data_IF_304720533991
#
_entry.id   IF_304720533991
#
_cell.length_a   1.000
_cell.length_b   1.000
_cell.length_c   1.000
_cell.angle_alpha   90.00
_cell.angle_beta   90.00
_cell.angle_gamma   90.00
#
_symmetry.space_group_name_H-M   'P 1'
#
loop_
_entity.id
_entity.type
_entity.pdbx_description
1 polymer ?
#
# COMPACT_ATOMS: atom_id res chain seq x y z
N UNK A 1 -38.96 26.37 12.41
CA UNK A 1 -38.38 27.41 12.53
C UNK A 1 -37.05 26.75 11.60
N UNK A 2 -37.25 27.53 10.54
CA UNK A 2 -36.09 27.46 9.75
C UNK A 2 -34.60 27.56 10.11
N UNK A 3 -33.49 26.52 10.06
CA UNK A 3 -32.20 27.54 10.68
C UNK A 3 -31.58 28.19 9.28
N UNK A 4 -30.43 29.18 9.62
CA UNK A 4 -30.00 29.52 8.56
C UNK A 4 -29.31 28.53 7.43
N UNK A 5 -28.83 29.63 6.39
CA UNK A 5 -28.34 28.20 5.22
C UNK A 5 -27.09 28.41 5.87
N UNK A 6 -26.03 29.43 6.86
CA UNK A 6 -25.17 29.13 7.35
C UNK A 6 -24.82 28.04 8.54
N UNK A 7 -25.92 27.69 8.89
CA UNK A 7 -25.62 26.90 10.12
C UNK A 7 -25.53 25.90 9.24
N UNK A 8 -26.87 25.53 8.50
CA UNK A 8 -26.53 23.89 7.57
C UNK A 8 -25.36 23.61 7.02
N UNK A 9 -24.75 24.73 6.36
CA UNK A 9 -23.47 24.78 5.94
C UNK A 9 -22.02 24.71 6.58
N UNK A 10 -22.27 25.23 8.03
CA UNK A 10 -21.38 24.60 9.28
C UNK A 10 -21.13 22.94 9.99
N UNK A 11 -22.91 22.66 9.80
CA UNK A 11 -23.39 21.21 9.95
C UNK A 11 -22.73 20.68 9.05
N UNK A 12 -22.82 20.75 7.80
CA UNK A 12 -22.37 19.84 6.72
C UNK A 12 -21.20 19.52 6.91
N UNK A 13 -20.00 20.30 6.85
CA UNK A 13 -18.80 20.65 7.00
C UNK A 13 -18.19 19.72 8.26
N UNK A 14 -18.51 20.01 9.69
CA UNK A 14 -18.53 18.39 10.82
C UNK A 14 -18.69 17.81 10.47
N UNK A 15 -19.68 17.36 9.72
CA UNK A 15 -20.20 15.75 9.56
C UNK A 15 -19.27 15.25 7.98
N UNK A 16 -19.60 16.03 7.68
CA UNK A 16 -17.97 15.26 6.34
C UNK A 16 -16.97 14.98 6.99
N UNK A 17 -16.22 16.37 7.56
CA UNK A 17 -15.12 15.90 8.42
C UNK A 17 -15.01 14.65 9.48
N UNK A 18 -16.21 14.15 9.72
CA UNK A 18 -16.60 13.17 10.82
C UNK A 18 -15.82 14.14 12.46
N UNK A 19 -16.57 15.22 12.45
CA UNK A 19 -15.74 15.91 13.92
C UNK A 19 -16.93 15.55 14.64
N UNK A 20 -18.33 14.79 14.15
CA UNK A 20 -18.90 14.43 15.63
C UNK A 20 -20.16 14.00 15.33
N UNK A 21 -21.02 13.26 15.90
CA UNK A 21 -22.49 12.59 15.82
C UNK A 21 -23.44 13.57 15.29
N UNK A 22 -24.22 13.49 14.64
CA UNK A 22 -25.46 13.92 14.12
C UNK A 22 -26.03 14.79 15.87
N UNK A 23 -25.81 14.18 17.04
CA UNK A 23 -26.57 14.82 18.41
C UNK A 23 -25.07 16.00 19.46
N UNK A 24 -24.04 15.15 18.55
CA UNK A 24 -22.65 16.35 19.13
C UNK A 24 -22.92 17.87 18.09
N UNK A 25 -22.82 17.67 16.76
CA UNK A 25 -23.27 18.61 15.75
C UNK A 25 -24.17 19.68 16.34
N UNK A 26 -25.60 19.22 16.18
CA UNK A 26 -26.64 19.94 16.74
C UNK A 26 -26.53 20.75 17.85
N UNK A 27 -26.19 19.82 18.96
CA UNK A 27 -25.49 20.78 20.38
C UNK A 27 -24.47 21.67 20.13
N UNK A 28 -23.55 21.59 19.17
CA UNK A 28 -22.45 22.59 19.02
C UNK A 28 -23.25 23.81 18.52
N UNK A 29 -23.91 23.46 17.18
CA UNK A 29 -24.80 24.45 16.41
C UNK A 29 -26.03 25.19 17.16
N UNK A 30 -26.25 24.81 18.45
CA UNK A 30 -27.57 25.36 19.02
C UNK A 30 -28.82 24.86 18.04
N UNK A 31 -28.90 23.46 17.25
CA UNK A 31 -29.96 23.11 16.77
C UNK A 31 -30.74 22.05 17.74
N UNK A 32 -31.98 22.40 17.89
CA UNK A 32 -32.80 21.89 19.12
C UNK A 32 -33.41 20.37 18.93
N UNK A 33 -33.36 20.01 17.41
CA UNK A 33 -33.32 18.62 17.16
C UNK A 33 -32.38 17.72 16.31
N UNK A 34 -31.85 17.20 16.81
CA UNK A 34 -30.43 16.28 16.32
C UNK A 34 -30.88 15.45 14.60
N UNK A 35 -32.48 15.32 14.79
CA UNK A 35 -32.69 14.88 13.84
C UNK A 35 -32.81 15.66 12.39
N UNK A 36 -33.00 17.28 12.57
CA UNK A 36 -32.84 18.30 11.89
C UNK A 36 -31.60 17.79 10.60
N UNK A 37 -30.25 17.57 11.55
CA UNK A 37 -29.05 17.27 10.75
C UNK A 37 -29.44 16.16 9.64
N UNK A 38 -30.00 14.69 10.03
CA UNK A 38 -30.31 13.59 9.63
C UNK A 38 -31.31 13.66 8.67
N UNK A 39 -32.35 14.80 8.38
CA UNK A 39 -32.76 15.33 7.41
C UNK A 39 -31.91 15.73 6.18
N UNK A 40 -31.18 16.85 6.68
CA UNK A 40 -30.53 17.65 5.61
C UNK A 40 -29.38 16.67 4.88
N UNK A 41 -28.91 15.80 5.54
CA UNK A 41 -27.95 14.63 5.19
C UNK A 41 -28.78 13.88 3.68
N UNK A 42 -30.02 13.36 4.09
CA UNK A 42 -30.58 12.68 3.57
C UNK A 42 -31.22 13.10 2.14
N UNK A 43 -31.40 14.57 2.62
CA UNK A 43 -32.14 15.47 1.04
C UNK A 43 -31.29 15.96 0.07
N UNK A 44 -29.93 16.51 0.93
CA UNK A 44 -28.90 16.68 0.26
C UNK A 44 -27.64 16.13 -0.32
N UNK A 45 -27.78 14.69 0.11
CA UNK A 45 -27.13 13.62 -0.16
C UNK A 45 -25.93 13.70 0.37
N UNK A 46 -25.72 14.16 1.53
CA UNK A 46 -24.20 14.13 2.39
C UNK A 46 -23.31 13.16 2.32
N UNK A 47 -23.92 12.19 2.50
CA UNK A 47 -23.05 10.62 2.43
C UNK A 47 -22.77 10.19 1.14
N UNK A 48 -23.18 10.81 -0.04
CA UNK A 48 -22.43 11.07 -1.11
C UNK A 48 -21.35 11.86 -0.98
N UNK A 49 -20.90 13.18 -1.01
CA UNK A 49 -20.61 14.05 -0.82
C UNK A 49 -19.49 13.17 0.13
N UNK A 50 -19.63 13.21 1.37
CA UNK A 50 -18.50 12.61 2.42
C UNK A 50 -17.58 11.13 1.92
N UNK A 51 -18.25 10.73 1.24
CA UNK A 51 -17.17 9.11 0.36
C UNK A 51 -16.09 10.17 -0.82
N UNK A 52 -16.61 11.04 -1.33
CA UNK A 52 -16.18 11.65 -2.87
C UNK A 52 -14.89 12.36 -1.81
N UNK A 53 -15.16 13.67 -0.62
CA UNK A 53 -14.00 14.02 0.03
C UNK A 53 -13.38 13.01 0.60
N UNK A 54 -13.49 11.83 1.58
CA UNK A 54 -12.96 10.90 2.02
C UNK A 54 -11.89 10.04 0.69
N UNK A 55 -12.37 9.68 -0.39
CA UNK A 55 -11.93 9.26 -1.58
C UNK A 55 -10.83 10.34 -1.80
N UNK A 56 -10.94 11.36 -2.24
CA UNK A 56 -9.75 12.14 -2.39
C UNK A 56 -9.02 12.55 -1.56
N UNK A 57 -9.25 12.64 -0.22
CA UNK A 57 -8.38 12.83 0.72
C UNK A 57 -7.51 11.41 0.90
N UNK A 58 -7.72 10.29 1.01
CA UNK A 58 -7.23 9.10 1.30
C UNK A 58 -6.12 9.49 -0.54
N UNK A 59 -6.97 9.62 -1.71
CA UNK A 59 -5.50 9.86 -2.65
C UNK A 59 -4.46 10.61 -2.09
N UNK A 60 -5.21 12.21 -1.87
CA UNK A 60 -3.90 12.96 -0.98
C UNK A 60 -2.84 12.67 -0.39
N UNK A 61 -3.73 11.57 0.79
CA UNK A 61 -2.29 11.48 1.95
C UNK A 61 -1.53 10.12 1.04
N UNK A 62 -2.34 9.00 0.38
CA UNK A 62 -1.38 8.34 -0.44
C UNK A 62 -0.27 8.73 -1.08
N UNK A 63 -1.01 9.91 -1.89
CA UNK A 63 0.12 10.71 -2.66
C UNK A 63 1.38 11.11 -1.67
N UNK A 64 1.30 12.29 -0.76
CA UNK A 64 2.15 12.71 0.20
C UNK A 64 3.10 11.57 0.74
N UNK A 65 2.56 11.00 1.14
CA UNK A 65 3.13 9.49 1.72
C UNK A 65 4.15 9.03 0.92
N UNK A 66 3.87 8.99 -0.44
CA UNK A 66 4.82 8.41 -0.87
C UNK A 66 5.68 9.22 -1.34
N UNK A 67 5.22 10.41 -1.47
CA UNK A 67 6.67 11.46 -2.18
C UNK A 67 6.94 11.25 -1.19
N UNK A 68 6.70 11.98 0.48
CA UNK A 68 7.40 11.82 1.40
C UNK A 68 9.05 10.13 1.54
N UNK A 69 8.00 8.96 1.58
CA UNK A 69 8.80 7.91 1.31
C UNK A 69 9.91 8.03 0.10
N UNK A 70 9.63 8.51 -1.11
CA UNK A 70 10.58 8.52 -1.96
C UNK A 70 11.68 9.76 -1.88
N UNK A 71 11.03 10.73 -1.11
CA UNK A 71 12.73 11.45 -0.48
C UNK A 71 13.85 11.21 0.21
N UNK A 72 12.49 10.09 1.31
CA UNK A 72 13.65 9.52 2.08
C UNK A 72 13.91 8.21 1.50
N UNK A 73 14.43 7.65 0.88
CA UNK A 73 14.72 6.40 0.17
C UNK A 73 15.85 7.29 -0.83
N UNK A 74 15.66 8.17 -1.35
CA UNK A 74 16.33 8.99 -2.24
C UNK A 74 17.58 9.42 -1.24
N UNK A 75 17.50 9.95 -0.38
CA UNK A 75 18.70 10.30 1.14
C UNK A 75 19.57 9.08 1.60
N UNK A 76 18.80 8.16 1.88
CA UNK A 76 18.97 6.55 2.36
C UNK A 76 20.22 6.32 1.02
N UNK A 77 19.16 6.29 -0.18
CA UNK A 77 20.19 5.40 -1.47
C UNK A 77 22.26 6.39 -1.87
N UNK A 78 21.59 7.58 -1.51
CA UNK A 78 22.72 8.42 -2.07
C UNK A 78 24.01 8.06 -0.53
N UNK A 79 23.37 8.32 1.10
CA UNK A 79 24.25 7.62 1.90
C UNK A 79 24.97 6.41 1.52
N UNK A 80 24.11 5.23 1.21
CA UNK A 80 24.82 4.15 1.15
C UNK A 80 25.85 3.83 -0.02
N UNK A 81 25.09 4.77 -0.67
CA UNK A 81 26.42 4.91 -2.00
C UNK A 81 27.64 5.44 -2.38
N UNK A 82 27.70 6.28 -0.64
CA UNK A 82 28.90 6.84 -0.10
C UNK A 82 29.71 6.06 0.80
N UNK A 83 28.72 5.44 1.74
CA UNK A 83 29.40 4.18 2.03
C UNK A 83 30.05 3.13 1.81
N UNK A 84 29.51 2.68 0.62
CA UNK A 84 30.16 1.89 -0.26
C UNK A 84 31.07 2.19 -1.14
N UNK A 85 31.52 3.83 -1.68
CA UNK A 85 32.23 4.35 -2.18
C UNK A 85 33.86 4.22 -1.42
N UNK A 86 33.58 5.03 -0.22
CA UNK A 86 34.41 5.07 1.09
C UNK A 86 35.18 3.44 1.55
N UNK A 87 34.16 2.34 1.49
CA UNK A 87 34.42 1.33 1.77
C UNK A 87 35.62 0.92 0.66
N UNK A 88 35.04 1.25 -0.89
CA UNK A 88 36.08 0.46 -2.14
C UNK A 88 37.57 1.58 -1.91
N UNK A 89 37.12 2.86 -1.38
CA UNK A 89 38.23 3.26 -1.26
C UNK A 89 39.36 2.76 0.00
N UNK A 90 38.71 2.77 1.19
CA UNK A 90 39.34 1.59 2.28
C UNK A 90 40.24 0.86 1.31
N UNK A 91 39.40 0.07 0.88
CA UNK A 91 39.99 -1.02 0.43
C UNK A 91 41.26 -0.89 -0.72
N UNK A 92 41.23 0.07 -1.61
CA UNK A 92 42.72 0.19 -2.38
C UNK A 92 44.09 0.36 -1.73
N UNK A 93 43.54 1.18 -0.98
CA UNK A 93 44.34 1.72 0.18
C UNK A 93 45.67 1.02 1.38
N UNK A 94 44.25 0.21 1.99
CA UNK A 94 44.66 -0.90 2.98
C UNK A 94 45.54 -2.36 2.33
N UNK A 95 46.54 -2.74 3.22
CA UNK A 95 46.84 -4.38 2.91
C UNK A 95 45.87 -4.93 2.87
N UNK A 96 45.88 -6.73 2.96
CA UNK A 96 45.07 -7.41 3.07
C UNK A 96 44.27 -8.02 4.20
N UNK A 97 45.16 -7.54 5.45
CA UNK A 97 45.17 -7.98 6.95
C UNK A 97 44.61 -6.68 7.32
N UNK A 98 44.39 -5.48 6.78
CA UNK A 98 43.48 -5.20 7.16
C UNK A 98 41.90 -4.71 7.09
N UNK A 99 42.01 -5.29 5.58
CA UNK A 99 40.53 -5.14 4.56
C UNK A 99 39.18 -5.14 5.46
N UNK A 100 39.42 -5.82 6.70
CA UNK A 100 38.10 -5.76 7.40
C UNK A 100 36.58 -5.01 7.48
N UNK A 101 37.15 -3.99 8.31
CA UNK A 101 36.07 -2.36 8.00
C UNK A 101 35.80 -2.10 6.97
N UNK A 102 36.79 -2.22 5.83
CA UNK A 102 36.53 -1.74 4.38
C UNK A 102 35.61 -2.33 3.34
N UNK A 103 35.24 -3.40 4.13
CA UNK A 103 34.39 -4.93 3.04
C UNK A 103 33.63 -4.85 4.08
N UNK A 104 33.16 -4.34 5.31
CA UNK A 104 32.03 -3.97 6.11
C UNK A 104 30.85 -3.17 5.82
N UNK A 105 32.28 -1.88 5.36
CA UNK A 105 31.45 -0.55 4.65
C UNK A 105 30.87 -1.33 3.01
N UNK A 106 31.38 -1.47 2.36
CA UNK A 106 30.45 -2.18 1.50
C UNK A 106 29.46 -3.02 1.66
N UNK A 107 29.83 -3.72 2.16
CA UNK A 107 28.79 -4.82 2.40
C UNK A 107 27.02 -4.42 3.19
N UNK A 108 27.34 -3.36 3.90
CA UNK A 108 26.31 -2.45 4.79
C UNK A 108 25.80 -1.46 3.44
N UNK A 109 26.47 -0.95 2.98
CA UNK A 109 25.83 -0.07 1.58
C UNK A 109 25.39 -0.64 0.92
N UNK A 110 25.59 -2.15 0.15
CA UNK A 110 25.31 -3.16 -0.85
C UNK A 110 23.47 -3.17 0.19
N UNK A 111 23.54 -3.95 1.04
CA UNK A 111 22.59 -4.18 1.68
C UNK A 111 21.56 -3.11 1.86
N UNK A 112 22.06 -1.52 2.09
CA UNK A 112 21.24 -0.54 2.40
C UNK A 112 20.62 0.04 1.01
N UNK A 113 21.18 -0.51 -0.10
CA UNK A 113 20.62 0.23 -1.60
C UNK A 113 19.67 -0.70 -1.91
N UNK A 114 19.82 -2.13 -1.10
CA UNK A 114 18.80 -3.18 -2.18
C UNK A 114 17.62 -3.17 -0.86
N UNK A 115 17.55 -2.82 0.23
CA UNK A 115 16.38 -2.43 1.39
C UNK A 115 15.96 -1.34 0.74
N UNK A 116 16.19 0.02 -0.12
CA UNK A 116 15.83 1.43 -0.03
C UNK A 116 14.96 0.87 -1.60
N UNK A 117 15.54 0.25 -2.58
CA UNK A 117 14.68 -0.23 -3.19
C UNK A 117 13.76 -1.38 -3.49
N UNK A 118 13.48 -1.82 -1.92
CA UNK A 118 12.73 -2.89 -1.76
C UNK A 118 13.21 -4.89 -2.44
N UNK A 119 14.21 -4.40 -2.94
CA UNK A 119 14.79 -5.62 -3.07
C UNK A 119 15.32 -6.48 -2.11
N UNK A 120 15.21 -7.69 -1.65
CA UNK A 120 15.48 -8.59 -0.97
C UNK A 120 16.82 -8.66 -0.36
N UNK A 121 17.54 -8.86 0.69
CA UNK A 121 18.66 -8.09 1.39
C UNK A 121 19.08 -9.89 1.37
N UNK A 122 18.16 -10.91 1.99
CA UNK A 122 18.73 -11.96 2.19
C UNK A 122 17.69 -13.34 1.26
N UNK A 123 18.50 -14.19 0.99
CA UNK A 123 17.66 -15.42 0.59
C UNK A 123 16.67 -15.56 0.78
N UNK A 124 16.78 -15.71 2.07
CA UNK A 124 14.79 -16.16 3.03
C UNK A 124 14.04 -15.03 2.59
N UNK A 125 14.50 -13.79 2.21
CA UNK A 125 13.11 -13.23 1.99
C UNK A 125 12.60 -13.25 0.77
N UNK A 126 13.16 -13.32 0.00
CA UNK A 126 13.50 -13.95 -1.60
C UNK A 126 12.43 -14.72 -1.11
N UNK A 127 12.37 -16.19 -1.02
CA UNK A 127 11.74 -17.12 -0.47
C UNK A 127 9.94 -16.85 0.23
N UNK A 128 10.46 -15.99 1.12
CA UNK A 128 9.29 -15.65 1.86
C UNK A 128 8.36 -15.05 1.10
N UNK A 129 8.78 -13.67 -0.18
CA UNK A 129 7.83 -13.11 -0.52
C UNK A 129 7.24 -14.03 -1.97
N UNK A 130 8.12 -14.82 -2.43
CA UNK A 130 7.71 -15.71 -3.51
C UNK A 130 6.51 -16.94 -3.46
N UNK A 131 6.86 -17.62 -1.56
CA UNK A 131 5.65 -18.47 -0.87
C UNK A 131 4.04 -17.32 -0.96
N UNK A 132 4.50 -15.91 -0.41
CA UNK A 132 2.89 -14.77 -0.23
C UNK A 132 2.27 -14.97 -1.64
N UNK A 133 3.08 -14.92 -3.09
CA UNK A 133 3.14 -14.23 -4.06
C UNK A 133 1.95 -15.71 -4.81
N UNK A 134 2.98 -16.83 -4.59
CA UNK A 134 1.76 -18.22 -4.82
C UNK A 134 0.68 -18.08 -4.16
N UNK A 135 1.09 -17.79 -2.61
CA UNK A 135 -0.78 -17.89 -2.00
C UNK A 135 -1.62 -17.03 -2.56
N UNK A 136 -1.37 -15.74 -2.65
CA UNK A 136 -2.33 -14.51 -3.79
C UNK A 136 -2.75 -15.27 -5.07
N UNK A 137 -2.02 -15.66 -5.76
CA UNK A 137 -2.19 -16.51 -6.68
C UNK A 137 -2.93 -17.42 -6.86
N UNK A 138 -3.01 -18.45 -5.90
CA UNK A 138 -3.88 -19.48 -5.50
C UNK A 138 -5.30 -19.26 -5.45
N UNK A 139 -5.34 -18.19 -4.27
CA UNK A 139 -6.60 -17.57 -3.83
C UNK A 139 -7.22 -17.05 -5.21
N UNK A 140 -7.08 -16.23 -5.89
CA UNK A 140 -7.46 -15.53 -6.92
C UNK A 140 -8.01 -16.36 -7.86
N UNK A 141 -6.87 -17.34 -8.19
CA UNK A 141 -7.35 -18.42 -9.75
C UNK A 141 -8.70 -19.69 -8.69
N UNK A 142 -8.51 -19.71 -7.57
CA UNK A 142 -9.92 -20.38 -7.02
C UNK A 142 -11.32 -19.56 -6.90
N UNK A 143 -10.71 -18.11 -7.06
CA UNK A 143 -12.15 -17.52 -6.46
C UNK A 143 -12.58 -17.08 -7.99
N UNK A 144 -11.81 -16.90 -9.31
CA UNK A 144 -11.93 -17.19 -10.35
C UNK A 144 -12.78 -18.61 -10.86
N UNK A 145 -12.09 -19.31 -10.90
CA UNK A 145 -12.92 -20.88 -11.27
C UNK A 145 -14.16 -20.75 -10.31
N UNK A 146 -14.45 -20.54 -9.58
CA UNK A 146 -15.76 -20.48 -8.51
C UNK A 146 -16.39 -19.96 -9.08
N UNK A 147 -16.25 -18.70 -9.37
CA UNK A 147 -17.16 -17.58 -10.45
C UNK A 147 -17.42 -18.30 -11.74
N UNK A 148 -16.66 -18.82 -12.65
CA UNK A 148 -16.83 -19.83 -13.74
C UNK A 148 -17.93 -21.18 -13.40
N UNK A 149 -17.67 -21.71 -12.52
CA UNK A 149 -18.00 -22.90 -11.76
C UNK A 149 -19.91 -22.46 -12.00
N UNK A 150 -19.85 -20.99 -11.22
CA UNK A 150 -21.16 -20.79 -10.68
C UNK A 150 -22.01 -20.10 -12.02
N UNK A 151 -21.42 -19.94 -12.92
CA UNK A 151 -21.96 -19.53 -14.23
C UNK A 151 -22.59 -20.41 -14.96
N UNK A 152 -21.90 -21.02 -14.57
CA UNK A 152 -21.98 -22.63 -16.01
C UNK A 152 -21.30 -22.22 -16.93
N UNK A 153 -20.41 -21.80 -16.79
CA UNK A 153 -19.00 -21.67 -17.90
C UNK A 153 -17.98 -22.78 -17.71
N UNK A 154 -17.93 -23.20 -16.69
CA UNK A 154 -16.94 -24.39 -16.22
C UNK A 154 -17.25 -25.46 -15.49
N UNK A 155 -17.17 -27.06 -15.72
CA UNK A 155 -17.69 -27.88 -14.89
C UNK A 155 -16.26 -27.98 -14.10
N UNK A 156 -16.38 -29.37 -12.80
CA UNK A 156 -15.70 -29.59 -11.90
C UNK A 156 -14.83 -30.19 -12.30
N UNK A 157 -14.74 -30.99 -13.45
CA UNK A 157 -13.75 -31.85 -14.40
C UNK A 157 -12.98 -31.00 -15.15
N UNK A 158 -13.26 -30.27 -15.47
CA UNK A 158 -12.59 -28.76 -16.32
C UNK A 158 -11.92 -28.00 -15.10
N UNK A 159 -12.32 -27.56 -13.99
CA UNK A 159 -11.53 -26.91 -12.79
C UNK A 159 -10.49 -27.91 -12.41
N UNK A 160 -10.95 -28.76 -12.13
CA UNK A 160 -9.49 -30.22 -11.75
C UNK A 160 -8.39 -29.91 -12.71
N UNK A 161 -8.63 -29.82 -13.97
CA UNK A 161 -7.44 -30.19 -15.29
C UNK A 161 -6.96 -28.67 -15.30
N UNK A 162 -7.75 -27.62 -14.83
CA UNK A 162 -6.97 -26.36 -15.44
C UNK A 162 -6.06 -26.28 -13.56
N UNK A 163 -6.77 -26.45 -12.91
CA UNK A 163 -5.86 -26.35 -11.37
C UNK A 163 -4.60 -27.24 -11.36
N UNK A 164 -4.30 -28.53 -12.25
CA UNK A 164 -3.36 -29.23 -12.02
C UNK A 164 -2.21 -28.49 -13.09
N UNK A 165 -2.84 -28.24 -14.15
CA UNK A 165 -2.16 -27.53 -15.08
C UNK A 165 -1.25 -26.33 -14.76
N UNK A 166 -2.06 -25.15 -14.61
CA UNK A 166 -1.91 -24.19 -13.42
C UNK A 166 -0.64 -24.41 -12.78
N UNK A 167 -0.91 -25.33 -11.36
CA UNK A 167 0.07 -25.65 -10.67
C UNK A 167 1.39 -26.61 -10.83
N UNK A 168 1.25 -27.14 -11.90
CA UNK A 168 2.56 -27.87 -13.14
C UNK A 168 3.33 -26.76 -13.69
N UNK A 169 2.85 -25.58 -14.19
CA UNK A 169 2.89 -24.68 -15.43
C UNK A 169 3.81 -23.39 -13.86
N UNK A 170 3.35 -23.14 -12.80
CA UNK A 170 3.58 -22.34 -12.14
C UNK A 170 5.25 -22.75 -10.88
N UNK A 171 5.30 -24.20 -11.07
CA UNK A 171 6.03 -25.00 -10.74
C UNK A 171 7.17 -24.91 -11.92
N UNK A 172 7.28 -25.07 -12.92
CA UNK A 172 7.84 -24.92 -14.08
C UNK A 172 8.23 -23.67 -14.94
N UNK A 173 8.12 -22.85 -14.16
CA UNK A 173 8.60 -21.58 -14.98
C UNK A 173 9.57 -20.86 -14.26
N UNK A 174 10.20 -20.49 -14.89
CA UNK A 174 11.97 -19.89 -14.71
C UNK A 174 11.33 -18.57 -14.04
N UNK A 175 12.04 -18.29 -12.78
CA UNK A 175 11.99 -17.40 -11.99
C UNK A 175 12.70 -16.30 -12.68
N UNK A 176 12.26 -15.15 -13.39
CA UNK A 176 12.81 -13.83 -13.75
C UNK A 176 12.44 -12.67 -12.47
N UNK A 177 13.72 -12.51 -12.05
CA UNK A 177 13.27 -11.03 -10.97
C UNK A 177 13.42 -9.82 -12.35
N UNK A 178 12.16 -9.24 -12.87
CA UNK A 178 12.39 -7.93 -13.29
C UNK A 178 12.76 -6.30 -12.05
N UNK A 179 13.93 -6.62 -12.44
CA UNK A 179 14.78 -5.05 -11.57
C UNK A 179 14.75 -4.06 -12.15
N UNK A 180 13.39 -3.24 -11.93
CA UNK A 180 12.95 -2.12 -11.99
C UNK A 180 14.50 -1.17 -11.90
N UNK A 181 14.93 -0.71 -12.74
CA UNK A 181 16.18 0.33 -12.80
C UNK A 181 15.82 1.44 -12.58
#
# INVERSE_FOLDING_TARGET
MAYGQDIKLQAKALWITGAGTDQQIAQRLGIKRPETIGDWRRTEGWDIERQYVQKITEERVTQAVAETITEMNTRHLKEYQLLQSKGVQGLKDLAPKTAGEAMSLVDVGIRGERLVRGEPTEVREVRALMQANVQVLEIVVADVIKVLIDAGRMDKRLAQVFADEFARRVNEAPFRYAVEG
#
